data_IF_802183305539
#
_entry.id   IF_802183305539
#
_cell.length_a   1.000
_cell.length_b   1.000
_cell.length_c   1.000
_cell.angle_alpha   90.00
_cell.angle_beta   90.00
_cell.angle_gamma   90.00
#
_symmetry.space_group_name_H-M   'P 1'
#
loop_
_entity.id
_entity.type
_entity.pdbx_description
1 polymer ?
#
# COMPACT_ATOMS: atom_id res chain seq x y z
N UNK A 1 -0.49 16.25 28.91
CA UNK A 1 -0.49 15.91 27.45
C UNK A 1 0.46 15.55 27.25
N UNK A 2 1.04 14.32 26.34
CA UNK A 2 1.96 14.22 26.04
C UNK A 2 2.09 13.49 24.28
N UNK A 3 2.10 14.57 23.45
CA UNK A 3 2.21 14.39 22.00
C UNK A 3 3.45 13.97 21.41
N UNK A 4 3.03 12.86 21.01
CA UNK A 4 4.67 12.24 20.42
C UNK A 4 4.27 12.86 19.08
N UNK A 5 5.09 13.33 18.16
CA UNK A 5 4.71 13.53 16.88
C UNK A 5 5.60 12.67 15.94
N UNK A 6 5.32 11.83 15.06
CA UNK A 6 6.01 10.95 14.65
C UNK A 6 6.31 11.43 13.20
N UNK A 7 7.87 11.96 12.78
CA UNK A 7 8.48 12.20 11.64
C UNK A 7 7.80 11.74 10.51
N UNK A 8 7.15 11.68 9.00
CA UNK A 8 7.23 11.30 7.79
C UNK A 8 7.96 10.46 7.13
N UNK A 9 8.16 9.85 7.32
CA UNK A 9 9.66 8.96 6.82
C UNK A 9 10.06 8.82 5.75
N UNK A 10 9.42 9.58 4.60
CA UNK A 10 9.83 9.58 3.20
C UNK A 10 9.53 11.19 2.93
N UNK A 11 10.01 11.48 1.90
CA UNK A 11 10.47 12.73 1.30
C UNK A 11 8.89 13.57 1.10
N UNK A 12 8.72 14.73 1.23
CA UNK A 12 7.52 15.32 0.62
C UNK A 12 8.32 16.37 -0.66
N UNK A 13 7.74 16.55 -1.57
CA UNK A 13 7.71 16.76 -2.74
C UNK A 13 6.64 18.22 -2.76
N UNK A 14 6.83 19.11 -3.05
CA UNK A 14 5.95 20.32 -3.65
C UNK A 14 6.06 20.79 -4.13
N UNK A 15 4.90 21.65 -5.24
CA UNK A 15 4.72 22.27 -6.18
C UNK A 15 3.37 23.21 -5.89
N UNK A 16 4.10 24.74 -5.97
CA UNK A 16 3.18 26.20 -5.56
C UNK A 16 2.61 26.60 -6.90
N UNK A 17 1.39 26.61 -7.43
CA UNK A 17 0.86 27.39 -8.04
C UNK A 17 -0.64 28.22 -7.61
N UNK A 18 -0.36 28.96 -6.96
CA UNK A 18 -0.64 29.90 -6.07
C UNK A 18 0.00 31.24 -5.44
N UNK A 19 -0.72 32.18 -5.60
CA UNK A 19 -0.18 33.63 -5.10
C UNK A 19 0.30 33.50 -3.83
N UNK A 20 -0.17 32.16 -2.95
CA UNK A 20 -0.19 32.27 -1.40
C UNK A 20 1.29 32.00 -1.18
N UNK A 21 1.93 31.80 -0.13
CA UNK A 21 3.58 31.28 0.63
C UNK A 21 3.07 30.25 1.15
N UNK A 22 3.75 28.94 1.37
CA UNK A 22 3.85 28.10 2.08
C UNK A 22 4.96 27.90 2.58
N UNK A 23 6.02 28.28 3.75
CA UNK A 23 7.00 28.50 4.16
C UNK A 23 7.40 26.69 4.61
N UNK A 24 6.70 26.24 5.35
CA UNK A 24 6.66 24.91 6.02
C UNK A 24 6.70 23.83 5.33
N UNK A 25 7.06 24.08 3.54
CA UNK A 25 6.85 22.97 2.72
C UNK A 25 8.26 23.16 1.59
N UNK A 26 8.68 22.02 1.89
CA UNK A 26 10.23 22.02 0.74
C UNK A 26 10.04 22.51 -0.41
N UNK A 27 9.97 23.39 -1.25
CA UNK A 27 9.65 23.67 -2.55
C UNK A 27 10.95 22.76 -3.30
N UNK A 28 10.27 22.20 -4.23
CA UNK A 28 10.76 21.52 -5.27
C UNK A 28 10.61 21.59 -6.16
N UNK A 29 9.41 22.08 -7.11
CA UNK A 29 9.21 21.92 -8.39
C UNK A 29 8.81 23.65 -7.92
N UNK A 30 8.89 24.32 -9.43
CA UNK A 30 8.52 26.02 -9.87
C UNK A 30 7.94 25.98 -11.12
N UNK A 31 7.38 26.76 -11.89
CA UNK A 31 6.98 27.42 -13.39
C UNK A 31 7.80 26.59 -14.29
N UNK A 32 9.23 27.17 -13.95
CA UNK A 32 10.20 26.30 -14.82
C UNK A 32 9.80 24.62 -15.35
N UNK A 33 9.51 24.29 -14.16
CA UNK A 33 10.04 22.88 -14.29
C UNK A 33 8.56 21.69 -15.63
N UNK A 34 7.22 22.87 -15.96
CA UNK A 34 6.66 22.42 -16.85
C UNK A 34 7.41 23.01 -17.55
N UNK A 35 7.09 21.35 -18.99
CA UNK A 35 7.33 21.26 -20.51
C UNK A 35 5.71 21.21 -21.41
N UNK A 36 5.38 22.52 -21.80
CA UNK A 36 3.85 22.62 -22.11
C UNK A 36 2.86 22.59 -21.43
N UNK A 37 3.20 23.35 -19.86
CA UNK A 37 2.54 23.40 -18.85
C UNK A 37 1.71 21.49 -18.33
N UNK A 38 3.02 20.94 -18.91
CA UNK A 38 2.95 19.72 -18.10
C UNK A 38 4.04 19.12 -17.07
N UNK A 39 4.08 18.95 -16.21
CA UNK A 39 5.34 18.26 -15.07
C UNK A 39 4.67 16.80 -14.76
N UNK A 40 5.49 15.88 -15.56
CA UNK A 40 5.59 14.73 -14.86
C UNK A 40 6.79 14.60 -13.90
N UNK A 41 6.10 13.80 -12.65
CA UNK A 41 6.81 13.40 -11.57
C UNK A 41 6.97 11.99 -11.60
N UNK A 42 7.98 11.30 -11.12
CA UNK A 42 8.04 10.22 -10.68
C UNK A 42 7.85 9.97 -9.58
N UNK A 43 7.93 9.12 -8.51
CA UNK A 43 7.31 9.17 -6.84
C UNK A 43 8.13 8.01 -6.27
N UNK A 44 9.03 7.73 -5.61
CA UNK A 44 8.82 6.68 -4.55
C UNK A 44 8.10 5.87 -3.97
N UNK A 45 8.38 4.92 -3.56
CA UNK A 45 7.00 4.93 -2.41
C UNK A 45 6.93 5.05 -1.08
N UNK A 46 6.10 5.42 -0.67
CA UNK A 46 5.43 6.13 0.53
C UNK A 46 5.96 7.95 -0.05
N UNK A 47 6.43 8.35 -0.79
CA UNK A 47 6.64 9.90 -1.08
C UNK A 47 5.32 10.51 -1.25
N UNK A 48 5.45 11.63 -0.93
CA UNK A 48 4.08 12.57 -0.72
C UNK A 48 4.31 13.24 -1.11
N UNK A 49 3.18 13.70 -2.30
CA UNK A 49 3.24 14.95 -3.22
C UNK A 49 2.25 15.98 -3.43
N UNK A 50 2.65 17.17 -2.35
CA UNK A 50 1.62 18.28 -2.63
C UNK A 50 1.65 19.20 -3.34
N UNK A 51 0.30 19.70 -3.82
CA UNK A 51 0.00 20.32 -4.99
C UNK A 51 -1.08 21.60 -4.28
N UNK A 52 -0.07 22.72 -4.13
CA UNK A 52 -0.80 24.08 -3.83
C UNK A 52 -1.58 24.57 -5.24
N UNK A 53 -2.55 25.13 -5.23
CA UNK A 53 -3.27 25.69 -6.44
C UNK A 53 -4.43 26.43 -6.66
N UNK A 54 -4.47 27.18 -6.87
CA UNK A 54 -5.60 28.65 -6.85
C UNK A 54 -7.10 27.98 -7.05
N UNK A 55 -6.93 27.06 -8.59
CA UNK A 55 -8.32 26.40 -8.90
C UNK A 55 -7.98 24.76 -9.41
N UNK A 56 -8.63 24.00 -8.06
CA UNK A 56 -8.12 22.81 -8.02
C UNK A 56 -9.81 21.54 -9.08
N UNK A 57 -9.41 20.80 -10.36
CA UNK A 57 -9.84 19.79 -10.36
C UNK A 57 -10.63 18.91 -8.60
N UNK A 58 -12.10 19.14 -8.72
CA UNK A 58 -12.26 17.79 -7.86
C UNK A 58 -11.88 16.76 -7.91
N UNK A 59 -11.42 16.25 -8.73
CA UNK A 59 -10.94 14.65 -9.16
C UNK A 59 -9.27 14.83 -8.96
N UNK A 60 -8.75 15.88 -8.60
CA UNK A 60 -7.35 15.62 -8.83
C UNK A 60 -6.94 14.45 -7.75
N UNK A 61 -6.23 13.82 -8.83
CA UNK A 61 -5.48 12.40 -7.83
C UNK A 61 -6.56 11.58 -8.06
N UNK A 62 -7.49 11.51 -8.29
CA UNK A 62 -8.64 10.33 -7.96
C UNK A 62 -9.05 9.64 -9.43
N UNK A 63 -8.68 10.05 -10.22
CA UNK A 63 -8.92 9.49 -11.88
C UNK A 63 -7.41 8.56 -11.71
N UNK A 64 -7.31 7.44 -11.39
CA UNK A 64 -6.57 6.73 -12.07
C UNK A 64 -7.22 5.44 -13.47
N UNK A 65 -6.59 5.35 -14.21
CA UNK A 65 -7.14 4.50 -15.57
C UNK A 65 -7.65 3.41 -15.22
N UNK A 66 -7.16 2.03 -14.41
CA UNK A 66 -6.99 1.26 -13.72
C UNK A 66 -7.78 1.16 -12.24
N UNK A 67 -8.83 0.62 -11.77
CA UNK A 67 -9.37 0.27 -10.92
C UNK A 67 -8.72 -0.59 -9.88
N UNK A 68 -7.14 -0.56 -9.95
CA UNK A 68 -5.80 -1.04 -9.50
C UNK A 68 -6.02 -0.30 -8.15
N UNK A 69 -6.40 -0.74 -7.26
CA UNK A 69 -6.54 -0.92 -5.84
C UNK A 69 -5.79 0.09 -4.98
N UNK A 70 -6.62 1.14 -5.08
CA UNK A 70 -5.96 2.59 -4.16
C UNK A 70 -7.39 2.34 -3.03
N UNK A 71 -7.06 1.61 -1.83
CA UNK A 71 -7.92 1.68 -0.86
C UNK A 71 -6.97 2.44 0.42
N UNK A 72 -5.87 3.23 0.51
CA UNK A 72 -5.20 4.03 1.04
C UNK A 72 -4.67 5.16 0.26
N UNK A 73 -5.61 6.31 0.04
CA UNK A 73 -5.44 7.41 -0.52
C UNK A 73 -6.72 8.76 0.70
N UNK A 74 -6.13 9.24 2.16
CA UNK A 74 -6.03 9.72 2.31
C UNK A 74 -5.71 11.10 2.07
N UNK A 75 -6.70 11.72 0.75
CA UNK A 75 -6.77 12.96 0.37
C UNK A 75 -7.12 14.06 1.54
N UNK A 76 -6.10 14.89 1.74
CA UNK A 76 -6.62 15.50 2.84
C UNK A 76 -6.62 16.88 1.89
N UNK A 77 -8.02 17.72 1.84
CA UNK A 77 -8.26 18.99 0.74
C UNK A 77 -8.52 20.02 2.00
N UNK A 78 -7.08 20.77 1.84
CA UNK A 78 -7.30 22.31 2.07
C UNK A 78 -7.79 22.54 1.48
N UNK A 79 -8.57 23.95 1.31
CA UNK A 79 -9.03 25.02 0.27
C UNK A 79 -8.40 24.68 -1.11
N UNK A 80 -6.94 25.15 -1.01
CA UNK A 80 -5.83 25.49 -2.05
C UNK A 80 -4.79 23.82 -2.10
N UNK A 81 -4.81 23.23 -1.37
CA UNK A 81 -3.97 21.82 -1.31
C UNK A 81 -4.73 20.68 -1.40
N UNK A 82 -3.79 19.96 -2.25
CA UNK A 82 -4.17 18.61 -2.64
C UNK A 82 -2.97 17.73 -1.90
N UNK A 83 -2.88 16.82 -1.55
CA UNK A 83 -1.98 15.78 -0.83
C UNK A 83 -2.00 13.75 -1.54
N UNK A 84 -1.02 13.84 -2.74
CA UNK A 84 -1.21 12.38 -2.93
C UNK A 84 -0.51 11.56 -2.32
N UNK A 85 -0.12 10.40 -1.65
CA UNK A 85 0.65 9.95 -0.86
C UNK A 85 0.83 8.47 -2.60
N UNK A 86 2.10 8.13 -2.36
CA UNK A 86 2.06 7.51 -3.18
C UNK A 86 2.65 6.18 -2.93
N UNK A 87 1.74 5.03 -3.49
CA UNK A 87 1.16 3.89 -2.72
C UNK A 87 2.85 3.09 -2.65
N UNK A 88 2.58 2.44 -1.51
CA UNK A 88 3.93 1.08 -1.14
C UNK A 88 3.87 0.60 -2.38
N UNK A 89 2.83 0.06 -2.73
CA UNK A 89 2.90 -0.97 -4.00
C UNK A 89 1.96 -0.92 -5.51
N UNK A 90 3.14 -0.99 -6.49
CA UNK A 90 2.10 -1.17 -8.10
C UNK A 90 2.26 -2.25 -7.98
N UNK A 91 1.63 -2.86 -9.24
CA UNK A 91 1.07 -3.85 -9.88
C UNK A 91 1.45 -3.60 -11.08
N UNK A 92 1.85 -2.49 -12.00
CA UNK A 92 2.56 -1.85 -13.31
C UNK A 92 3.00 -1.13 -13.67
N UNK A 93 3.59 -0.94 -14.70
CA UNK A 93 4.38 0.43 -14.99
C UNK A 93 3.31 1.76 -15.47
N UNK A 94 2.26 1.28 -15.73
CA UNK A 94 1.21 2.19 -16.87
C UNK A 94 0.03 3.24 -15.35
N UNK A 95 0.77 2.23 -14.45
CA UNK A 95 -0.01 3.13 -13.08
C UNK A 95 0.05 4.83 -12.84
N UNK A 96 -0.36 5.57 -13.24
CA UNK A 96 -0.48 6.90 -13.42
C UNK A 96 -1.60 7.56 -12.39
N UNK A 97 -1.59 8.83 -12.39
CA UNK A 97 -2.50 9.75 -11.76
C UNK A 97 -2.28 11.00 -11.93
N UNK A 98 -3.31 12.14 -12.07
CA UNK A 98 -3.50 13.41 -13.11
C UNK A 98 -3.88 14.20 -11.96
N UNK A 99 -3.87 15.36 -12.39
CA UNK A 99 -4.68 16.80 -11.73
C UNK A 99 -4.34 17.84 -12.70
N UNK A 100 -5.25 18.25 -12.86
CA UNK A 100 -4.97 19.89 -13.71
C UNK A 100 -5.65 21.45 -12.42
N UNK A 101 -4.15 21.82 -12.34
CA UNK A 101 -4.43 22.99 -12.20
C UNK A 101 -4.37 24.43 -13.08
N UNK A 102 -5.83 25.25 -12.49
CA UNK A 102 -5.96 26.45 -13.10
C UNK A 102 -5.08 27.49 -12.28
N UNK A 103 -3.90 28.65 -13.26
CA UNK A 103 -2.92 29.59 -12.81
C UNK A 103 -3.17 30.30 -13.58
N UNK A 104 -2.95 31.61 -13.64
CA UNK A 104 -2.27 32.96 -14.19
C UNK A 104 -3.25 32.46 -15.54
N UNK A 105 -4.19 32.20 -15.74
CA UNK A 105 -4.67 31.96 -17.39
C UNK A 105 -4.42 30.50 -18.19
N UNK A 106 -3.53 30.04 -17.43
CA UNK A 106 -2.72 28.79 -17.99
C UNK A 106 -3.58 27.41 -17.03
N UNK A 107 -3.92 26.75 -17.87
CA UNK A 107 -4.24 24.68 -17.45
C UNK A 107 -2.81 24.51 -17.62
N UNK A 108 -2.41 23.84 -16.02
CA UNK A 108 -1.43 23.13 -15.81
C UNK A 108 -1.64 21.76 -15.53
N UNK A 109 -1.00 20.26 -15.99
CA UNK A 109 -1.17 19.11 -15.79
C UNK A 109 -0.05 18.59 -15.05
N UNK A 110 -0.46 17.94 -14.26
CA UNK A 110 0.12 17.04 -13.17
C UNK A 110 0.21 16.02 -13.30
N UNK A 111 1.12 14.93 -13.66
CA UNK A 111 1.43 13.27 -13.89
C UNK A 111 1.98 12.98 -12.92
N UNK A 112 1.74 12.39 -11.61
CA UNK A 112 2.27 11.68 -10.54
C UNK A 112 2.62 10.20 -11.33
N UNK A 113 4.06 9.65 -11.40
CA UNK A 113 4.13 8.23 -11.81
C UNK A 113 4.58 7.81 -10.78
N UNK A 114 3.50 6.85 -9.88
CA UNK A 114 5.07 5.77 -8.89
C UNK A 114 5.56 5.01 -9.31
N UNK A 115 6.71 4.88 -8.82
CA UNK A 115 7.77 3.90 -9.58
C UNK A 115 7.35 2.30 -9.22
N UNK A 116 7.52 1.93 -10.34
CA UNK A 116 7.26 0.14 -9.96
C UNK A 116 8.19 -0.17 -10.02
N UNK A 117 8.55 -0.73 -8.67
CA UNK A 117 9.69 -1.91 -8.58
C UNK A 117 8.98 -3.26 -8.29
N UNK A 118 9.64 -4.73 -9.00
CA UNK A 118 8.65 -5.62 -8.91
C UNK A 118 9.61 -6.06 -7.42
N UNK A 119 8.51 -5.91 -6.58
CA UNK A 119 8.88 -6.64 -4.95
C UNK A 119 8.63 -7.86 -4.93
N UNK A 120 9.39 -8.63 -3.83
CA UNK A 120 9.31 -9.98 -3.72
C UNK A 120 8.00 -9.53 -2.04
N UNK A 121 7.12 -10.89 -2.30
CA UNK A 121 6.41 -10.47 -1.29
C UNK A 121 6.59 -11.47 -0.08
N UNK A 122 7.24 -11.49 1.01
CA UNK A 122 7.30 -12.34 2.23
C UNK A 122 6.04 -12.97 3.10
N UNK A 123 5.92 -14.17 1.64
CA UNK A 123 4.59 -14.65 2.06
C UNK A 123 4.38 -16.03 1.38
N UNK A 124 3.64 -16.62 2.03
CA UNK A 124 3.24 -18.10 1.04
C UNK A 124 1.90 -18.01 -0.42
N UNK A 125 2.31 -18.69 -0.87
CA UNK A 125 1.79 -18.76 -2.37
C UNK A 125 1.24 -20.17 -2.12
N UNK A 126 -0.42 -20.59 -2.17
CA UNK A 126 -0.96 -21.60 -1.93
C UNK A 126 -1.58 -22.12 -2.99
N UNK A 127 -1.67 -21.22 -4.21
CA UNK A 127 -2.21 -21.72 -5.33
C UNK A 127 -1.06 -22.31 -6.22
N UNK A 128 -1.33 -23.18 -7.70
CA UNK A 128 -0.46 -23.74 -8.09
C UNK A 128 -0.36 -22.94 -9.61
N UNK A 129 -1.44 -21.94 -9.36
CA UNK A 129 -0.48 -20.78 -10.77
C UNK A 129 0.78 -20.37 -10.90
N UNK A 130 1.68 -20.07 -11.59
CA UNK A 130 3.08 -19.60 -11.98
C UNK A 130 2.58 -18.10 -12.33
N UNK A 131 2.09 -17.31 -11.24
CA UNK A 131 1.68 -15.97 -11.81
C UNK A 131 3.28 -15.44 -11.94
N UNK A 132 3.13 -14.22 -13.11
CA UNK A 132 4.28 -13.41 -13.49
C UNK A 132 4.13 -12.43 -12.42
N UNK A 133 2.68 -12.10 -12.33
CA UNK A 133 2.40 -10.58 -11.60
C UNK A 133 2.95 -10.11 -10.38
N UNK A 134 2.82 -11.76 -9.16
CA UNK A 134 3.42 -11.62 -8.24
C UNK A 134 4.45 -12.49 -7.84
N UNK A 135 5.46 -12.36 -6.70
CA UNK A 135 6.32 -13.68 -6.56
C UNK A 135 6.11 -13.45 -4.99
N UNK A 136 6.12 -14.77 -4.27
CA UNK A 136 6.70 -14.95 -3.04
C UNK A 136 7.99 -15.95 -2.63
N UNK A 137 8.08 -15.24 -1.51
CA UNK A 137 9.48 -15.97 -0.76
C UNK A 137 8.99 -17.86 -0.61
N UNK A 138 8.06 -18.32 -0.66
CA UNK A 138 7.04 -19.57 -0.15
C UNK A 138 6.19 -19.90 -0.99
N UNK A 139 6.17 -21.44 -1.01
CA UNK A 139 5.44 -21.46 -2.12
C UNK A 139 5.04 -23.17 -1.54
N UNK A 140 3.41 -23.47 -1.64
CA UNK A 140 3.04 -24.66 -0.96
C UNK A 140 2.00 -24.81 -1.85
N UNK A 141 1.80 -25.87 -2.85
CA UNK A 141 0.00 -25.83 -4.09
C UNK A 141 -0.68 -26.46 -2.91
N UNK A 142 -1.56 -25.97 -1.96
CA UNK A 142 -2.54 -26.87 -1.39
C UNK A 142 -3.35 -27.51 -1.95
N UNK A 143 -3.46 -27.94 -2.81
CA UNK A 143 -4.15 -29.22 -3.65
C UNK A 143 -3.04 -30.45 -3.55
N UNK A 144 -2.22 -29.88 -3.45
CA UNK A 144 -1.24 -31.67 -3.14
C UNK A 144 -1.66 -31.82 -1.97
N UNK A 145 -1.90 -31.41 -1.17
CA UNK A 145 -1.98 -31.63 0.76
C UNK A 145 -3.35 -32.68 0.88
N UNK A 146 -2.80 -33.54 1.66
CA UNK A 146 -4.02 -34.38 2.33
C UNK A 146 -5.51 -33.64 2.52
N UNK A 147 -6.89 -34.42 2.52
CA UNK A 147 -8.10 -33.45 2.90
C UNK A 147 -7.93 -32.62 4.27
N UNK A 148 -6.79 -33.79 5.25
CA UNK A 148 -7.25 -33.39 6.86
C UNK A 148 -5.82 -32.76 7.18
N UNK A 149 -4.93 -32.43 6.11
CA UNK A 149 -3.49 -31.77 7.11
C UNK A 149 -3.96 -30.43 7.19
N UNK A 150 -3.58 -29.91 7.87
CA UNK A 150 -2.88 -28.60 8.81
C UNK A 150 -1.71 -28.18 8.02
N UNK A 151 -1.47 -27.50 7.37
CA UNK A 151 -0.21 -27.04 6.72
C UNK A 151 0.19 -25.36 7.66
N UNK A 152 0.83 -25.54 7.90
CA UNK A 152 1.59 -24.07 8.28
C UNK A 152 3.06 -23.74 7.09
N UNK A 153 3.14 -22.74 6.46
CA UNK A 153 4.22 -21.88 5.82
C UNK A 153 4.30 -20.92 6.74
N UNK A 154 5.70 -21.16 7.62
CA UNK A 154 6.15 -19.81 8.18
C UNK A 154 7.27 -19.06 7.77
N UNK A 155 6.83 -17.52 7.84
CA UNK A 155 7.60 -16.45 7.18
C UNK A 155 8.17 -15.82 8.39
N UNK A 156 9.84 -15.60 8.79
CA UNK A 156 10.14 -14.84 9.64
C UNK A 156 11.05 -13.64 9.24
N UNK A 157 10.41 -12.43 9.96
CA UNK A 157 11.35 -11.43 9.32
C UNK A 157 11.47 -10.53 10.63
N UNK A 158 13.36 -10.60 10.67
CA UNK A 158 13.97 -10.16 11.93
C UNK A 158 14.69 -8.93 10.84
N UNK A 159 14.66 -7.56 10.73
CA UNK A 159 15.36 -6.74 10.40
C UNK A 159 14.76 -5.11 11.62
N UNK A 160 16.36 -4.19 11.80
CA UNK A 160 15.67 -3.07 12.32
C UNK A 160 15.19 -2.21 12.28
N UNK A 161 14.70 -2.00 10.63
CA UNK A 161 13.80 -1.59 10.00
C UNK A 161 12.67 -2.23 8.83
N UNK A 162 11.85 -2.63 8.55
CA UNK A 162 11.26 -2.80 7.75
C UNK A 162 10.36 -2.37 6.57
N UNK A 163 11.12 -2.34 5.65
CA UNK A 163 10.26 -2.23 3.89
C UNK A 163 9.93 -2.89 3.29
N UNK A 164 9.03 -4.13 3.69
CA UNK A 164 8.56 -5.12 3.17
C UNK A 164 6.97 -5.18 2.53
N UNK A 165 6.64 -5.91 1.60
CA UNK A 165 5.50 -6.42 1.49
C UNK A 165 5.37 -7.95 2.00
N UNK A 166 4.26 -8.43 2.89
CA UNK A 166 3.23 -9.53 3.57
C UNK A 166 3.09 -9.51 3.21
N UNK A 167 2.28 -10.88 2.82
CA UNK A 167 1.29 -11.29 2.09
C UNK A 167 1.09 -12.66 2.03
N UNK A 168 -0.23 -13.25 1.41
CA UNK A 168 -0.61 -14.78 0.99
C UNK A 168 -0.97 -14.58 -0.63
N UNK A 169 -1.06 -15.92 -1.29
CA UNK A 169 -2.12 -16.12 -2.31
C UNK A 169 -2.65 -17.66 -1.94
N UNK A 170 -4.47 -17.37 -2.17
CA UNK A 170 -5.23 -18.44 -1.67
C UNK A 170 -6.20 -18.74 -2.69
N UNK A 171 -6.25 -20.01 -3.11
CA UNK A 171 -7.49 -20.46 -4.29
C UNK A 171 -8.36 -20.74 -3.92
N UNK A 172 -8.66 -20.56 -2.58
CA UNK A 172 -9.96 -20.42 -2.28
C UNK A 172 -10.45 -19.25 -0.74
N UNK A 173 -10.91 -19.58 0.39
CA UNK A 173 -11.51 -18.54 0.99
C UNK A 173 -9.67 -18.51 2.12
N UNK A 174 -9.87 -17.22 2.65
CA UNK A 174 -9.09 -16.81 3.36
C UNK A 174 -9.49 -16.21 4.97
N UNK A 175 -8.92 -16.94 5.70
CA UNK A 175 -9.48 -16.59 7.51
C UNK A 175 -8.82 -15.91 7.92
N UNK A 176 -8.99 -14.99 8.64
CA UNK A 176 -9.98 -14.01 8.72
C UNK A 176 -10.10 -13.24 7.62
N UNK A 177 -10.20 -11.80 7.41
CA UNK A 177 -10.26 -10.81 6.45
C UNK A 177 -9.08 -10.48 6.65
N UNK A 178 -8.05 -10.87 6.53
CA UNK A 178 -6.81 -10.95 6.19
C UNK A 178 -6.37 -9.75 5.26
N UNK A 179 -5.28 -8.88 5.44
CA UNK A 179 -4.23 -8.51 7.02
C UNK A 179 -4.68 -7.64 8.02
N UNK A 180 -6.49 -7.27 7.20
CA UNK A 180 -6.95 -6.00 8.24
C UNK A 180 -7.50 -6.65 9.96
N UNK A 181 -7.44 -8.24 9.57
CA UNK A 181 -7.91 -8.98 10.88
C UNK A 181 -6.87 -10.11 10.51
N UNK A 182 -6.15 -10.55 11.77
CA UNK A 182 -5.65 -11.45 11.91
C UNK A 182 -5.67 -12.55 12.83
N UNK A 183 -5.52 -13.54 13.48
CA UNK A 183 -5.36 -14.67 14.36
C UNK A 183 -4.52 -14.21 15.54
N UNK A 184 -4.61 -14.34 16.57
CA UNK A 184 -3.50 -14.09 17.58
C UNK A 184 -2.85 -15.26 17.87
N UNK A 185 -1.50 -15.52 18.60
CA UNK A 185 -0.44 -17.00 18.89
C UNK A 185 -1.27 -17.27 20.07
N UNK A 186 -1.48 -18.93 20.15
CA UNK A 186 -1.81 -19.57 20.90
C UNK A 186 -3.30 -19.08 21.90
N UNK A 187 -4.01 -20.52 22.21
CA UNK A 187 -3.81 -22.26 22.08
C UNK A 187 -4.41 -23.07 20.95
N UNK A 188 -3.66 -24.66 20.86
CA UNK A 188 -3.82 -25.44 20.14
C UNK A 188 -5.17 -25.53 19.29
N UNK A 189 -5.86 -24.57 19.63
CA UNK A 189 -7.50 -24.52 18.67
C UNK A 189 -7.48 -22.77 17.82
N UNK A 190 -7.40 -22.93 16.88
CA UNK A 190 -7.91 -21.73 16.09
C UNK A 190 -9.07 -21.46 16.67
N UNK A 191 -9.38 -21.06 17.41
CA UNK A 191 -11.12 -20.62 17.93
C UNK A 191 -11.24 -19.33 17.17
N UNK A 192 -12.47 -18.65 16.43
CA UNK A 192 -12.94 -17.38 16.04
C UNK A 192 -12.54 -16.26 16.87
N UNK A 193 -13.13 -17.09 18.12
CA UNK A 193 -12.52 -15.62 19.34
C UNK A 193 -11.06 -14.93 19.66
N UNK A 194 -10.20 -15.64 18.53
CA UNK A 194 -8.68 -14.91 18.70
C UNK A 194 -8.68 -14.01 17.93
N UNK A 195 -9.55 -13.34 16.72
CA UNK A 195 -9.28 -11.91 15.69
C UNK A 195 -8.74 -10.99 16.63
N UNK A 196 -7.76 -10.68 15.56
CA UNK A 196 -7.59 -9.32 16.12
C UNK A 196 -7.38 -8.21 14.79
N UNK A 197 -7.34 -7.27 15.26
CA UNK A 197 -6.69 -5.74 14.32
C UNK A 197 -5.65 -6.12 14.10
N UNK A 198 -4.44 -6.29 12.53
CA UNK A 198 -3.06 -6.33 12.68
C UNK A 198 -2.75 -4.78 13.10
N UNK A 199 -2.77 -3.78 12.60
CA UNK A 199 -2.96 -2.46 13.45
C UNK A 199 -2.69 -2.35 14.81
N UNK A 200 -3.28 -3.06 15.76
CA UNK A 200 -3.39 -3.41 16.85
C UNK A 200 -2.02 -4.24 17.63
N UNK A 201 -2.05 -5.24 16.43
CA UNK A 201 -1.19 -6.60 17.17
C UNK A 201 0.25 -6.24 16.78
N UNK A 202 0.82 -5.04 15.60
CA UNK A 202 1.63 -4.76 14.99
C UNK A 202 2.28 -3.41 16.23
N UNK A 203 1.38 -2.86 16.33
CA UNK A 203 1.09 -1.39 16.76
C UNK A 203 2.03 -0.03 16.58
N UNK A 204 2.02 -0.37 14.80
CA UNK A 204 2.48 0.84 14.04
C UNK A 204 1.42 1.33 13.10
N UNK A 205 1.37 2.42 13.55
CA UNK A 205 0.59 3.84 12.32
C UNK A 205 0.62 3.86 11.30
N UNK A 206 1.66 2.74 9.97
CA UNK A 206 1.28 3.05 8.90
C UNK A 206 1.90 1.46 8.19
N UNK A 207 0.64 1.26 7.95
CA UNK A 207 0.32 -0.12 7.38
C UNK A 207 -0.40 -0.05 6.14
N UNK A 208 -0.27 -0.64 5.16
CA UNK A 208 -1.27 -0.04 3.71
C UNK A 208 -1.82 -1.33 3.73
N UNK A 209 -2.71 -1.77 3.15
CA UNK A 209 -3.55 -2.67 3.34
C UNK A 209 -3.69 -2.76 1.72
N UNK A 210 -3.31 -4.47 0.84
CA UNK A 210 -4.11 -4.07 -0.66
C UNK A 210 -4.69 -6.01 -0.48
N UNK A 211 -5.50 -5.75 -1.66
CA UNK A 211 -6.08 -7.06 -2.08
C UNK A 211 -5.86 -7.22 -3.97
N UNK A 212 -5.93 -8.56 -4.42
CA UNK A 212 -5.56 -8.84 -5.63
C UNK A 212 -6.06 -10.05 -6.12
N UNK A 213 -6.48 -10.28 -7.24
CA UNK A 213 -7.37 -11.33 -7.86
C UNK A 213 -6.46 -12.31 -8.64
N UNK A 214 -6.11 -13.17 -9.27
CA UNK A 214 -5.81 -13.63 -10.45
C UNK A 214 -6.74 -14.92 -10.54
N UNK A 215 -7.90 -14.90 -11.40
CA UNK A 215 -8.57 -15.95 -11.42
C UNK A 215 -9.74 -15.90 -10.48
N UNK A 216 -10.00 -17.56 -9.89
CA UNK A 216 -10.06 -17.61 -8.65
C UNK A 216 -9.65 -17.28 -7.16
N UNK A 217 -8.19 -17.47 -7.08
CA UNK A 217 -6.69 -16.72 -6.44
C UNK A 217 -7.36 -15.42 -5.82
N UNK A 218 -6.97 -15.47 -4.37
CA UNK A 218 -7.43 -14.53 -3.49
C UNK A 218 -5.99 -13.87 -2.75
N UNK A 219 -5.86 -12.74 -3.30
CA UNK A 219 -4.21 -12.31 -2.62
C UNK A 219 -4.56 -11.21 -1.96
N UNK A 220 -4.42 -11.22 -0.75
CA UNK A 220 -4.30 -10.41 0.34
C UNK A 220 -2.83 -9.71 0.67
N UNK A 221 -2.24 -8.59 0.84
CA UNK A 221 -1.19 -7.98 1.05
C UNK A 221 -1.21 -7.11 2.24
N UNK A 222 -0.11 -7.03 3.20
CA UNK A 222 -0.06 -5.61 3.63
C UNK A 222 1.02 -5.24 3.51
N UNK A 223 2.06 -3.70 3.18
CA UNK A 223 3.25 -3.22 3.51
C UNK A 223 3.35 -2.48 4.93
N UNK A 224 4.75 -3.05 5.63
CA UNK A 224 5.35 -2.45 6.32
C UNK A 224 6.41 -1.63 6.16
N UNK A 225 6.48 -0.48 6.53
CA UNK A 225 7.71 0.65 6.80
C UNK A 225 8.11 0.71 8.16
N UNK A 226 9.18 0.84 8.33
CA UNK A 226 9.46 1.72 9.97
C UNK A 226 10.04 0.35 11.04
N UNK A 227 9.96 0.91 12.02
CA UNK A 227 10.48 -0.45 13.56
C UNK A 227 9.26 -0.61 13.75
N UNK A 228 9.28 -1.72 14.37
CA UNK A 228 8.13 -2.55 15.16
C UNK A 228 8.81 -2.40 16.79
N UNK A 229 7.49 -1.91 17.85
CA UNK A 229 8.02 -1.58 18.93
C UNK A 229 8.18 -2.77 19.80
N UNK A 230 7.95 -3.96 19.47
CA UNK A 230 8.31 -5.60 20.15
C UNK A 230 7.77 -6.70 18.87
N UNK A 231 8.81 -7.90 19.07
CA UNK A 231 8.62 -8.96 18.03
C UNK A 231 7.13 -9.24 19.13
N UNK A 232 6.29 -9.41 17.20
CA UNK A 232 4.91 -9.81 17.33
C UNK A 232 4.95 -11.07 16.05
N UNK A 233 3.67 -11.99 16.38
CA UNK A 233 3.63 -12.96 15.73
C UNK A 233 1.55 -12.99 15.54
N UNK A 234 1.34 -13.74 14.45
CA UNK A 234 -0.26 -13.72 13.98
C UNK A 234 -0.10 -14.52 13.02
N UNK A 235 -1.44 -14.94 12.73
CA UNK A 235 -1.63 -16.06 11.29
C UNK A 235 -3.17 -15.94 11.09
N UNK A 236 -2.86 -16.24 9.59
CA UNK A 236 -3.98 -16.66 8.67
C UNK A 236 -4.26 -17.67 8.02
N UNK A 237 -5.41 -17.65 7.73
CA UNK A 237 -5.77 -19.16 7.21
C UNK A 237 -5.95 -18.87 5.68
N UNK A 238 -5.50 -19.89 4.74
CA UNK A 238 -6.00 -20.51 3.38
C UNK A 238 -6.71 -21.32 3.42
N UNK A 239 -8.25 -21.44 3.48
CA UNK A 239 -8.97 -22.53 3.35
C UNK A 239 -9.27 -23.02 1.80
N UNK A 240 -9.67 -24.41 0.98
CA UNK A 240 -9.89 -24.79 0.10
C UNK A 240 -10.41 -25.97 0.61
N UNK A 241 -11.88 -26.24 0.36
CA UNK A 241 -12.72 -27.59 0.84
C UNK A 241 -12.56 -27.41 1.98
N UNK A 242 -11.66 -28.82 2.35
CA UNK A 242 -11.83 -29.46 3.68
C UNK A 242 -9.93 -29.21 4.24
N UNK A 243 -9.29 -28.40 3.42
CA UNK A 243 -7.89 -28.27 3.57
C UNK A 243 -7.63 -26.93 4.16
N UNK A 244 -6.53 -26.89 4.94
CA UNK A 244 -5.92 -25.46 6.06
C UNK A 244 -4.96 -25.18 6.29
#
# INVERSE_FOLDING_TARGET
VHVRVLKYPHNILFTNLTNDLFTYLPKTYNESNFVSNVLEVELNDGELFVLACELINKKCFQEGKEKALYKSNKIIYHEKLTIFKAPFYVTSKDVNTECTCKFKNNNYKIVLKPKYEKKVIHGCNFSSNVSSKHTFTDSLDISLVDDSAHISCNVHLSEPKYNHLVGLNCPGDIIPDCFFQVYQPESEELEPSNIVYLDSQINIGDIEYYEDAEGDDKIKLFGIVGSIPKTTSFTCICKKDKKS
#
